data_IF_796160415030
#
_entry.id   IF_796160415030
#
_cell.length_a   1.000
_cell.length_b   1.000
_cell.length_c   1.000
_cell.angle_alpha   90.00
_cell.angle_beta   90.00
_cell.angle_gamma   90.00
#
_symmetry.space_group_name_H-M   'P 1'
#
loop_
_entity.id
_entity.type
_entity.pdbx_description
1 polymer ?
#
# COMPACT_ATOMS: atom_id res chain seq x y z
N UNK A 1 2.39 3.28 19.98
CA UNK A 1 1.57 2.80 19.37
C UNK A 1 0.55 2.18 20.28
N UNK A 2 -0.52 1.96 19.21
CA UNK A 2 -1.84 1.19 20.05
C UNK A 2 -1.53 -0.05 20.29
N UNK A 3 -2.54 -0.56 21.21
CA UNK A 3 -2.26 -1.79 21.95
C UNK A 3 -3.41 -2.26 22.31
N UNK A 4 -3.29 -3.93 22.23
CA UNK A 4 -4.36 -4.66 22.37
C UNK A 4 -4.86 -4.23 24.33
N UNK A 5 -6.05 -3.74 24.22
CA UNK A 5 -6.61 -2.87 25.85
C UNK A 5 -7.90 -4.10 26.30
N UNK A 6 -7.90 -5.20 25.30
CA UNK A 6 -9.09 -5.79 26.01
C UNK A 6 -10.38 -5.47 25.75
N UNK A 7 -10.84 -3.78 25.37
CA UNK A 7 -11.89 -3.23 25.21
C UNK A 7 -11.95 -2.36 24.14
N UNK A 8 -11.24 -1.18 23.73
CA UNK A 8 -11.37 -1.09 22.35
C UNK A 8 -10.93 -1.41 21.17
N UNK A 9 -9.69 -1.88 21.65
CA UNK A 9 -8.78 -3.36 20.67
C UNK A 9 -8.86 -4.42 21.67
N UNK A 10 -9.46 -5.05 21.07
CA UNK A 10 -9.67 -6.17 22.08
C UNK A 10 -8.85 -7.53 21.22
N UNK A 11 -8.42 -7.14 19.94
CA UNK A 11 -7.58 -8.53 19.53
C UNK A 11 -6.59 -7.17 18.42
N UNK A 12 -5.01 -8.03 17.54
CA UNK A 12 -5.16 -7.33 16.45
C UNK A 12 -5.48 -7.39 15.31
N UNK A 13 -5.36 -6.18 14.68
CA UNK A 13 -5.83 -5.86 13.37
C UNK A 13 -6.01 -6.95 12.71
N UNK A 14 -4.94 -7.79 12.36
CA UNK A 14 -4.81 -8.96 11.23
C UNK A 14 -5.66 -9.68 11.44
N UNK A 15 -6.12 -9.93 12.91
CA UNK A 15 -6.88 -11.24 13.11
C UNK A 15 -8.13 -11.05 13.14
N UNK A 16 -8.52 -9.57 12.99
CA UNK A 16 -10.03 -8.94 12.96
C UNK A 16 -10.07 -8.86 11.18
N UNK A 17 -9.01 -8.66 10.53
CA UNK A 17 -9.24 -8.93 8.86
C UNK A 17 -9.39 -10.51 8.41
N UNK A 18 -8.28 -11.20 9.09
CA UNK A 18 -8.51 -12.60 8.53
C UNK A 18 -9.78 -13.06 9.11
N UNK A 19 -10.79 -12.52 10.25
CA UNK A 19 -12.24 -13.08 10.46
C UNK A 19 -13.23 -12.06 10.20
N UNK A 20 -13.24 -11.89 8.99
CA UNK A 20 -13.76 -10.36 8.49
C UNK A 20 -14.41 -10.05 9.19
N UNK A 21 -14.04 -9.42 10.83
CA UNK A 21 -14.82 -9.08 11.96
C UNK A 21 -14.59 -7.28 11.62
N UNK A 22 -15.32 -6.78 10.59
CA UNK A 22 -15.29 -5.41 9.80
C UNK A 22 -16.51 -4.75 10.48
N UNK A 23 -15.83 -3.57 10.37
CA UNK A 23 -17.21 -2.63 9.92
C UNK A 23 -17.09 -1.89 8.73
N UNK A 24 -17.25 -2.35 7.76
CA UNK A 24 -17.55 -1.35 6.85
C UNK A 24 -18.33 -1.99 5.97
N UNK A 25 -18.34 -1.60 4.42
CA UNK A 25 -19.12 -2.00 3.21
C UNK A 25 -18.30 -2.58 2.13
N UNK A 26 -18.04 -1.35 1.55
CA UNK A 26 -16.58 -1.81 0.90
C UNK A 26 -15.45 -1.37 1.46
N UNK A 27 -14.61 -1.55 0.66
CA UNK A 27 -13.02 -0.79 0.92
C UNK A 27 -12.21 -0.04 -0.45
N UNK A 28 -11.72 1.16 -0.10
CA UNK A 28 -11.00 1.31 -1.63
C UNK A 28 -9.68 1.80 -0.75
N UNK A 29 -8.22 1.11 -0.89
CA UNK A 29 -7.28 0.99 -0.25
C UNK A 29 -6.29 1.39 -1.08
N UNK A 30 -5.36 2.44 -0.95
CA UNK A 30 -4.66 3.08 -1.44
C UNK A 30 -2.87 3.24 -1.11
N UNK A 31 -1.78 2.47 -1.99
CA UNK A 31 -0.66 3.07 -0.96
C UNK A 31 0.30 3.63 -2.14
N UNK A 32 2.01 4.16 -1.44
CA UNK A 32 2.77 4.77 -2.69
C UNK A 32 3.30 3.62 -2.82
N UNK A 33 3.93 4.16 -4.28
CA UNK A 33 5.39 3.39 -4.59
C UNK A 33 6.33 3.07 -3.62
N UNK A 34 6.79 3.87 -2.85
CA UNK A 34 8.41 4.22 -1.89
C UNK A 34 7.47 3.89 -0.28
N UNK A 35 6.31 3.59 0.20
CA UNK A 35 5.88 3.76 1.31
C UNK A 35 7.23 4.12 2.65
N UNK A 36 8.00 3.33 2.43
CA UNK A 36 9.40 2.84 3.58
C UNK A 36 10.19 4.11 3.30
N UNK A 37 10.65 4.15 2.63
CA UNK A 37 11.65 5.38 2.21
C UNK A 37 11.85 6.44 3.01
N UNK A 38 10.86 7.01 3.47
CA UNK A 38 11.26 8.46 4.72
C UNK A 38 11.35 7.88 5.98
N UNK A 39 10.85 6.51 6.06
CA UNK A 39 11.31 6.51 7.75
C UNK A 39 12.72 5.75 7.63
N UNK A 40 13.53 5.63 6.83
CA UNK A 40 14.85 4.85 7.00
C UNK A 40 15.74 5.57 6.84
N UNK A 41 16.45 5.97 7.32
CA UNK A 41 17.53 7.01 7.37
C UNK A 41 18.50 6.76 6.38
N UNK A 42 18.53 7.19 4.89
CA UNK A 42 18.99 6.85 3.89
C UNK A 42 20.38 7.30 3.77
N UNK A 43 20.97 8.15 5.04
CA UNK A 43 22.64 7.79 5.20
C UNK A 43 23.26 7.26 5.97
N UNK A 44 22.00 6.04 6.56
CA UNK A 44 23.02 4.98 7.65
C UNK A 44 24.03 4.32 7.08
N UNK A 45 24.72 3.68 7.57
CA UNK A 45 25.13 2.16 7.23
C UNK A 45 24.32 1.14 6.73
N UNK A 46 24.30 0.47 5.28
CA UNK A 46 23.31 -0.13 5.03
C UNK A 46 23.44 -1.38 5.94
N UNK A 47 22.32 -2.27 6.20
CA UNK A 47 21.90 -3.25 7.09
C UNK A 47 21.47 -4.13 5.96
N UNK A 48 21.65 -5.80 6.45
CA UNK A 48 21.02 -6.89 5.43
C UNK A 48 19.36 -6.66 5.93
N UNK A 49 19.39 -7.50 5.20
CA UNK A 49 17.56 -7.83 5.39
C UNK A 49 17.38 -8.26 6.94
N UNK A 50 17.80 -9.41 7.09
CA UNK A 50 17.72 -10.32 8.17
C UNK A 50 18.15 -9.50 9.16
N UNK A 51 18.97 -8.47 9.39
CA UNK A 51 19.67 -7.41 11.11
C UNK A 51 18.70 -6.41 10.58
N UNK A 52 17.95 -6.06 9.59
CA UNK A 52 16.94 -4.71 9.94
C UNK A 52 15.87 -5.30 10.38
N UNK A 53 15.12 -6.27 9.74
CA UNK A 53 14.00 -7.38 9.91
C UNK A 53 13.86 -7.62 11.77
N UNK A 54 15.35 -7.94 12.62
CA UNK A 54 15.47 -8.53 14.08
C UNK A 54 15.35 -6.81 15.03
N UNK A 55 16.10 -5.87 13.97
CA UNK A 55 15.73 -4.44 14.73
C UNK A 55 14.42 -4.46 14.55
N UNK A 56 13.74 -4.08 13.97
CA UNK A 56 12.26 -3.96 13.82
C UNK A 56 10.96 -4.49 14.51
N UNK A 57 11.32 -5.71 14.63
CA UNK A 57 10.67 -6.95 14.87
C UNK A 57 11.87 -7.51 16.35
N UNK A 58 11.44 -7.31 17.35
CA UNK A 58 12.70 -8.10 18.33
C UNK A 58 12.41 -9.38 18.42
N UNK A 59 11.09 -9.92 18.50
CA UNK A 59 10.71 -11.35 18.85
C UNK A 59 10.73 -12.30 17.12
N UNK A 60 11.61 -11.49 16.72
CA UNK A 60 12.41 -12.53 15.20
C UNK A 60 13.34 -13.44 15.98
N UNK A 61 13.24 -14.58 15.74
CA UNK A 61 14.00 -15.61 15.40
C UNK A 61 15.20 -15.96 14.06
N UNK A 62 16.20 -16.27 14.39
CA UNK A 62 17.24 -16.16 13.47
C UNK A 62 16.93 -16.52 12.06
N UNK A 63 15.92 -17.77 12.22
CA UNK A 63 15.40 -18.21 11.41
C UNK A 63 14.03 -17.67 10.35
N UNK A 64 13.36 -16.52 11.35
CA UNK A 64 12.44 -15.96 10.42
C UNK A 64 13.38 -14.80 9.65
N UNK A 65 14.41 -13.96 10.67
CA UNK A 65 15.29 -13.36 9.88
C UNK A 65 15.90 -13.84 8.86
N UNK A 66 16.28 -14.63 8.77
CA UNK A 66 17.24 -15.64 7.50
C UNK A 66 15.61 -15.79 5.98
N UNK A 67 14.60 -15.97 6.36
CA UNK A 67 13.86 -16.00 5.58
C UNK A 67 13.10 -14.77 4.81
N UNK A 68 13.63 -13.65 5.93
CA UNK A 68 13.67 -12.20 5.44
C UNK A 68 14.43 -11.82 4.41
N UNK A 69 15.42 -12.62 4.47
CA UNK A 69 16.76 -11.94 3.38
C UNK A 69 16.72 -12.94 2.51
N UNK A 70 16.26 -13.76 2.33
CA UNK A 70 15.89 -14.72 1.25
C UNK A 70 14.81 -13.90 0.23
N UNK A 71 13.48 -13.62 1.09
CA UNK A 71 12.62 -12.72 0.62
C UNK A 71 12.74 -11.38 -0.33
N UNK A 72 13.97 -10.72 0.61
CA UNK A 72 13.96 -9.45 -0.29
C UNK A 72 15.63 -9.74 -1.01
N UNK A 73 16.44 -10.67 -1.30
CA UNK A 73 17.49 -10.85 -1.74
C UNK A 73 17.62 -10.37 -3.33
N UNK A 74 18.02 -9.61 -4.14
CA UNK A 74 17.93 -9.54 -5.68
C UNK A 74 17.21 -8.10 -5.80
N UNK A 75 16.23 -7.47 -4.67
CA UNK A 75 15.65 -6.00 -4.61
C UNK A 75 16.41 -5.16 -5.37
N UNK A 76 17.47 -5.37 -5.32
CA UNK A 76 18.80 -4.05 -4.92
C UNK A 76 19.38 -3.89 -3.92
N UNK A 77 20.10 -2.69 -3.91
CA UNK A 77 21.21 -2.51 -2.50
C UNK A 77 20.44 -2.39 -1.43
N UNK A 78 21.23 -3.43 -0.27
CA UNK A 78 20.68 -3.45 1.11
C UNK A 78 19.64 -1.72 1.58
N UNK A 79 20.07 -0.89 1.37
CA UNK A 79 19.40 0.34 2.12
C UNK A 79 17.88 0.70 1.02
N UNK A 80 17.62 0.00 -0.01
CA UNK A 80 16.50 -0.23 -0.68
C UNK A 80 15.94 -1.21 -0.60
N UNK A 81 16.04 -2.44 0.08
CA UNK A 81 15.60 -3.59 1.01
C UNK A 81 15.15 -3.29 2.46
N UNK A 82 15.81 -2.40 3.05
CA UNK A 82 15.56 -2.17 3.95
C UNK A 82 14.24 -1.22 3.85
N UNK A 83 14.36 0.09 3.12
CA UNK A 83 13.18 1.02 2.93
C UNK A 83 11.89 -0.01 1.78
N UNK A 84 12.30 -1.17 1.17
CA UNK A 84 11.62 -1.82 0.86
C UNK A 84 10.58 -2.52 2.08
N UNK A 85 11.17 -3.34 3.15
CA UNK A 85 10.66 -4.00 3.59
C UNK A 85 9.71 -2.61 5.10
N UNK A 86 10.54 -1.69 5.35
CA UNK A 86 9.54 -0.95 6.40
C UNK A 86 8.28 -0.53 5.42
N UNK A 87 8.29 -0.33 3.90
CA UNK A 87 7.07 0.05 3.11
C UNK A 87 6.35 -1.33 3.37
N UNK A 88 6.53 -2.01 3.07
CA UNK A 88 6.03 -3.49 2.73
C UNK A 88 5.16 -3.75 4.43
N UNK A 89 5.92 -3.77 5.32
CA UNK A 89 5.59 -4.46 6.65
C UNK A 89 4.44 -3.33 7.16
N UNK A 90 4.47 -1.98 6.85
CA UNK A 90 4.03 -0.97 7.59
C UNK A 90 2.56 -0.25 7.12
N UNK A 91 2.78 -0.67 5.62
CA UNK A 91 2.14 0.33 4.85
C UNK A 91 0.96 -1.05 3.72
N UNK A 92 1.52 -0.96 3.15
CA UNK A 92 1.44 -1.86 1.80
C UNK A 92 0.96 -3.79 2.07
N UNK A 93 1.36 -4.51 2.78
CA UNK A 93 1.11 -5.88 2.99
C UNK A 93 -0.22 -5.43 4.11
N UNK A 94 -0.32 -4.84 5.41
CA UNK A 94 -1.42 -4.28 5.90
C UNK A 94 -2.46 -3.87 4.66
N UNK A 95 -2.47 -3.56 3.66
CA UNK A 95 -3.53 -3.10 2.58
C UNK A 95 -4.03 -4.60 2.41
N UNK A 96 -3.35 -5.13 2.00
CA UNK A 96 -3.92 -6.89 0.99
C UNK A 96 -4.68 -7.03 2.26
N UNK A 97 -4.45 -7.62 3.31
CA UNK A 97 -4.89 -7.89 4.05
C UNK A 97 -6.22 -7.71 5.05
N UNK A 98 -6.52 -6.29 4.59
CA UNK A 98 -7.43 -5.22 4.82
C UNK A 98 -8.59 -5.59 3.87
N UNK A 99 -7.89 -6.03 2.30
CA UNK A 99 -8.57 -6.22 0.82
C UNK A 99 -9.30 -7.49 1.21
N UNK A 100 -8.89 -8.41 1.71
CA UNK A 100 -9.39 -9.90 1.86
C UNK A 100 -10.56 -9.87 2.89
N UNK A 101 -10.54 -8.86 3.68
CA UNK A 101 -11.91 -8.88 4.73
C UNK A 101 -13.17 -8.37 3.76
N UNK A 102 -12.98 -8.18 2.74
CA UNK A 102 -13.95 -7.36 1.86
C UNK A 102 -14.17 -8.18 0.52
N UNK A 103 -14.26 -9.34 0.05
CA UNK A 103 -14.62 -10.19 -0.88
C UNK A 103 -14.97 -9.62 -1.91
N UNK A 104 -14.77 -9.09 -3.08
CA UNK A 104 -15.36 -8.84 -4.19
C UNK A 104 -16.16 -7.56 -3.85
N UNK A 105 -15.65 -6.54 -3.42
CA UNK A 105 -15.93 -5.32 -2.93
C UNK A 105 -14.96 -4.52 -2.21
N UNK A 106 -13.97 -4.89 -2.78
CA UNK A 106 -12.28 -4.10 -2.84
C UNK A 106 -11.89 -3.77 -3.58
N UNK A 107 -11.28 -2.54 -3.34
CA UNK A 107 -10.01 -2.04 -4.28
C UNK A 107 -9.00 -1.22 -4.20
N UNK A 108 -8.06 -2.03 -4.75
CA UNK A 108 -6.29 -1.47 -4.61
C UNK A 108 -5.96 -0.31 -5.62
N UNK A 109 -5.40 0.70 -5.07
CA UNK A 109 -4.66 1.61 -6.29
C UNK A 109 -3.29 1.76 -5.58
N UNK A 110 -2.28 2.05 -6.47
CA UNK A 110 -0.78 2.19 -6.23
C UNK A 110 -0.71 4.30 -6.87
N UNK A 111 -0.10 4.45 -5.92
CA UNK A 111 0.09 5.94 -6.62
C UNK A 111 1.45 5.71 -6.19
N UNK A 112 2.09 6.60 -7.71
CA UNK A 112 2.94 6.34 -8.21
C UNK A 112 4.20 7.24 -8.58
N UNK A 113 3.39 8.71 -8.95
CA UNK A 113 4.41 9.96 -9.57
C UNK A 113 5.69 10.05 -8.53
N UNK A 114 6.55 10.32 -9.28
CA UNK A 114 7.84 10.26 -8.31
C UNK A 114 8.07 11.58 -7.22
N UNK A 115 8.77 10.83 -6.03
CA UNK A 115 9.43 9.99 -5.87
C UNK A 115 8.67 9.21 -5.69
N UNK A 116 7.67 8.81 -4.77
CA UNK A 116 6.49 8.14 -4.61
C UNK A 116 6.24 7.87 -3.21
N UNK A 117 7.10 8.80 -2.36
CA UNK A 117 7.37 8.61 -0.87
C UNK A 117 5.66 8.94 0.02
N UNK A 118 5.67 8.29 1.45
CA UNK A 118 4.40 8.61 1.99
C UNK A 118 4.00 9.89 2.11
N UNK A 119 2.54 9.71 1.74
CA UNK A 119 2.30 11.19 1.80
C UNK A 119 2.26 11.73 0.50
N UNK A 120 3.21 11.71 -0.13
CA UNK A 120 3.01 12.63 -1.31
C UNK A 120 1.77 12.62 -2.75
N UNK A 121 1.19 11.46 -2.03
CA UNK A 121 -0.08 11.52 -2.88
C UNK A 121 -1.64 12.29 -1.93
N UNK A 122 -1.15 12.99 -0.81
CA UNK A 122 -2.00 13.72 -0.10
C UNK A 122 -2.59 15.08 -0.69
N UNK A 123 -1.77 15.57 -1.38
CA UNK A 123 -1.83 16.69 -2.68
C UNK A 123 -2.97 16.53 -3.41
N UNK A 124 -3.33 15.13 -3.93
CA UNK A 124 -3.75 14.89 -5.12
C UNK A 124 -5.80 14.60 -4.13
N UNK A 125 -5.86 14.37 -3.53
CA UNK A 125 -7.19 13.77 -2.48
C UNK A 125 -7.74 15.18 -2.37
N UNK A 126 -7.15 16.62 -2.26
CA UNK A 126 -7.60 17.87 -2.09
C UNK A 126 -7.20 18.50 -2.99
N UNK A 127 -7.71 18.67 -4.35
CA UNK A 127 -7.45 19.69 -5.49
C UNK A 127 -7.67 20.62 -5.05
N UNK A 128 -6.95 21.55 -5.23
CA UNK A 128 -6.89 23.61 -4.83
C UNK A 128 -6.10 23.49 -3.48
N UNK A 129 -6.24 22.80 -2.47
CA UNK A 129 -5.75 23.32 -1.51
C UNK A 129 -3.88 23.97 -1.50
N UNK A 130 -2.90 23.31 -2.37
CA UNK A 130 -1.86 23.20 -2.81
C UNK A 130 -1.61 23.04 -4.56
N UNK A 131 -0.37 23.33 -4.84
CA UNK A 131 -0.15 22.83 -6.04
C UNK A 131 0.70 22.05 -6.11
N UNK A 132 0.18 20.47 -6.77
CA UNK A 132 0.74 19.25 -6.67
C UNK A 132 1.95 19.21 -7.10
N UNK A 133 3.09 18.41 -7.23
CA UNK A 133 4.50 17.92 -7.82
C UNK A 133 4.44 17.85 -9.51
N UNK A 134 3.39 17.26 -9.73
CA UNK A 134 2.76 16.80 -11.05
C UNK A 134 1.39 17.35 -11.41
N UNK A 135 1.61 19.04 -11.81
CA UNK A 135 0.53 19.80 -12.19
C UNK A 135 -0.45 19.19 -13.22
N UNK A 136 -0.91 18.33 -13.55
CA UNK A 136 -1.71 18.03 -14.68
C UNK A 136 -3.04 17.52 -14.43
N UNK A 137 -4.39 18.34 -14.91
CA UNK A 137 -5.40 18.71 -15.01
C UNK A 137 -6.05 16.96 -14.60
N UNK A 138 -5.99 16.39 -15.67
CA UNK A 138 -6.47 14.80 -15.71
C UNK A 138 -6.06 13.72 -15.01
N UNK A 139 -4.67 13.86 -14.41
CA UNK A 139 -4.45 12.88 -13.60
C UNK A 139 -4.77 13.59 -11.88
N UNK A 140 -5.34 15.20 -11.68
CA UNK A 140 -5.76 15.47 -10.48
C UNK A 140 -7.45 14.66 -10.45
N UNK A 141 -7.90 15.18 -11.60
CA UNK A 141 -9.37 14.39 -12.16
C UNK A 141 -9.25 12.87 -11.98
N UNK A 142 -8.18 12.61 -12.37
CA UNK A 142 -8.14 10.77 -12.06
C UNK A 142 -7.98 10.47 -11.05
N UNK A 143 -7.82 10.96 -10.12
CA UNK A 143 -7.12 10.51 -8.68
C UNK A 143 -8.48 10.95 -7.93
N UNK A 144 -8.59 12.51 -7.58
CA UNK A 144 -9.25 12.82 -6.30
C UNK A 144 -11.06 12.47 -7.14
N UNK A 145 -11.47 11.87 -8.36
CA UNK A 145 -13.02 11.41 -8.49
C UNK A 145 -12.50 10.29 -8.40
N UNK A 146 -11.99 9.27 -8.30
CA UNK A 146 -11.87 8.32 -7.59
C UNK A 146 -12.13 7.82 -6.74
N UNK A 147 -11.85 8.22 -5.65
CA UNK A 147 -12.45 8.91 -4.25
C UNK A 147 -13.58 9.19 -4.01
N UNK A 148 -14.07 10.30 -4.82
CA UNK A 148 -15.18 10.88 -4.64
C UNK A 148 -16.55 10.45 -5.48
N UNK A 149 -15.92 9.75 -6.04
CA UNK A 149 -16.84 8.36 -6.80
C UNK A 149 -17.16 7.17 -5.83
N UNK A 150 -16.39 6.79 -5.23
CA UNK A 150 -16.35 5.71 -4.24
C UNK A 150 -17.13 5.95 -3.03
N UNK A 151 -16.72 7.51 -2.31
CA UNK A 151 -17.40 7.69 -1.52
C UNK A 151 -19.14 8.01 -1.80
N UNK A 152 -19.65 8.75 -2.29
CA UNK A 152 -21.03 8.68 -3.42
C UNK A 152 -21.15 6.99 -3.37
N UNK A 153 -20.88 6.61 -3.92
CA UNK A 153 -21.16 5.09 -4.61
C UNK A 153 -21.15 3.51 -4.30
N UNK A 154 -20.10 3.69 -3.48
CA UNK A 154 -19.58 2.49 -2.68
C UNK A 154 -18.79 2.13 -3.75
N UNK A 155 -18.63 2.46 -4.63
CA UNK A 155 -17.77 1.71 -6.22
C UNK A 155 -17.48 2.63 -6.84
N UNK A 156 -15.72 2.67 -7.04
CA UNK A 156 -15.21 3.71 -8.13
C UNK A 156 -15.31 3.91 -9.63
N UNK A 157 -16.38 2.68 -10.24
CA UNK A 157 -16.76 2.74 -11.42
C UNK A 157 -18.12 3.13 -11.95
N UNK A 158 -18.59 3.86 -10.66
CA UNK A 158 -19.70 5.07 -10.97
C UNK A 158 -19.27 6.33 -10.65
N UNK A 159 -18.79 6.75 -11.93
CA UNK A 159 -18.33 8.10 -12.02
C UNK A 159 -19.30 9.12 -11.71
N UNK A 160 -18.66 10.39 -10.87
CA UNK A 160 -19.05 10.97 -10.25
C UNK A 160 -19.34 12.28 -11.65
N UNK A 161 -18.29 12.65 -12.27
CA UNK A 161 -18.12 13.04 -13.93
C UNK A 161 -17.57 11.91 -15.08
N UNK A 162 -18.12 11.68 -16.00
CA UNK A 162 -17.43 10.63 -16.51
C UNK A 162 -16.61 10.93 -17.43
N UNK A 163 -16.45 12.29 -17.82
CA UNK A 163 -14.73 12.97 -18.43
C UNK A 163 -14.13 12.00 -18.27
N UNK A 164 -13.77 11.76 -17.03
CA UNK A 164 -12.12 11.40 -16.33
C UNK A 164 -11.13 10.16 -16.74
N UNK A 165 -10.56 10.03 -16.90
CA UNK A 165 -9.62 9.27 -17.35
C UNK A 165 -9.26 7.85 -17.11
N UNK A 166 -9.90 7.77 -15.66
CA UNK A 166 -9.83 6.61 -14.95
C UNK A 166 -10.80 5.27 -15.87
N UNK A 167 -10.07 4.25 -15.97
CA UNK A 167 -10.50 3.47 -16.26
C UNK A 167 -11.37 2.38 -15.65
N UNK A 168 -12.23 1.54 -16.24
CA UNK A 168 -12.81 0.54 -15.43
C UNK A 168 -11.49 -0.09 -14.63
N UNK A 169 -11.69 -0.09 -12.87
CA UNK A 169 -11.21 -0.71 -12.10
C UNK A 169 -12.00 -2.03 -10.95
N UNK A 170 -11.62 -3.07 -11.46
CA UNK A 170 -11.95 -4.46 -10.90
C UNK A 170 -11.76 -4.72 -9.81
N UNK A 171 -12.55 -5.17 -8.67
CA UNK A 171 -12.07 -5.26 -6.89
C UNK A 171 -11.07 -6.29 -7.40
N UNK A 172 -10.27 -5.55 -5.98
CA UNK A 172 -9.02 -6.72 -6.09
C UNK A 172 -9.05 -8.10 -6.45
N UNK A 173 -10.07 -8.91 -5.81
CA UNK A 173 -10.13 -10.15 -5.45
C UNK A 173 -10.00 -10.97 -7.32
N UNK A 174 -10.63 -10.22 -8.39
CA UNK A 174 -10.31 -10.60 -9.82
C UNK A 174 -9.21 -9.68 -10.68
N UNK A 175 -8.26 -10.64 -10.50
CA UNK A 175 -6.24 -10.66 -11.07
C UNK A 175 -5.90 -10.20 -10.18
N UNK A 176 -5.99 -10.13 -8.54
CA UNK A 176 -4.95 -9.23 -8.24
C UNK A 176 -5.12 -7.47 -8.73
N UNK A 177 -6.31 -7.10 -9.31
CA UNK A 177 -5.76 -6.30 -9.94
C UNK A 177 -5.97 -4.42 -8.76
N UNK A 178 -5.26 -3.92 -9.18
CA UNK A 178 -4.83 -2.02 -8.45
C UNK A 178 -4.88 -1.70 -9.59
N UNK A 179 -5.33 0.15 -9.51
CA UNK A 179 -5.12 0.93 -10.37
C UNK A 179 -4.34 1.62 -10.01
N UNK A 180 -3.27 2.00 -11.00
CA UNK A 180 -1.82 2.82 -10.64
C UNK A 180 -2.23 4.15 -11.34
N UNK A 181 -1.52 4.71 -10.59
CA UNK A 181 -1.57 6.39 -10.73
C UNK A 181 -0.62 6.98 -11.10
N UNK A 182 0.18 7.00 -12.11
CA UNK A 182 1.76 7.78 -12.61
C UNK A 182 1.69 8.56 -13.98
N UNK A 183 2.56 8.76 -14.59
CA UNK A 183 3.29 9.56 -15.15
C UNK A 183 4.36 9.02 -16.23
N UNK A 184 4.56 9.26 -17.43
CA UNK A 184 5.46 8.33 -18.55
C UNK A 184 6.63 8.96 -18.09
N UNK A 185 7.41 10.08 -17.73
CA UNK A 185 8.58 10.77 -17.13
C UNK A 185 8.12 11.77 -16.54
N UNK A 186 9.27 12.47 -15.94
CA UNK A 186 8.94 13.54 -15.20
C UNK A 186 8.34 15.13 -15.68
N UNK A 187 7.28 14.92 -15.36
CA UNK A 187 6.01 16.14 -15.99
C UNK A 187 5.90 15.33 -17.30
N UNK A 188 5.48 14.04 -17.73
CA UNK A 188 5.03 13.63 -18.73
C UNK A 188 3.50 13.87 -18.68
N UNK A 189 2.69 12.58 -19.56
CA UNK A 189 1.30 12.42 -19.29
C UNK A 189 1.12 11.36 -18.71
N UNK A 190 -0.28 11.92 -17.87
CA UNK A 190 -1.04 10.82 -17.17
C UNK A 190 -0.87 9.44 -17.61
N UNK A 191 -0.77 9.10 -16.57
CA UNK A 191 -1.16 7.35 -17.09
C UNK A 191 -1.72 6.72 -15.82
N UNK A 192 -2.74 6.44 -16.35
CA UNK A 192 -3.73 5.85 -15.20
C UNK A 192 -4.29 4.44 -15.67
N UNK A 193 -3.87 3.04 -15.31
CA UNK A 193 -4.61 1.90 -15.92
C UNK A 193 -4.70 0.84 -15.05
N UNK A 194 -5.19 -0.21 -15.00
CA UNK A 194 -4.99 -1.65 -14.15
C UNK A 194 -3.64 -2.43 -14.52
N UNK A 195 -3.32 -2.85 -13.22
CA UNK A 195 -2.27 -3.26 -13.28
C UNK A 195 -2.41 -4.60 -12.34
N UNK A 196 -1.37 -5.77 -12.53
CA UNK A 196 -2.10 -6.60 -11.69
C UNK A 196 -0.89 -6.37 -10.28
N UNK A 197 -1.18 -7.00 -8.80
CA UNK A 197 -0.18 -6.80 -8.04
C UNK A 197 0.92 -7.89 -8.53
N UNK A 198 2.37 -7.65 -8.01
CA UNK A 198 3.79 -9.10 -8.30
C UNK A 198 3.22 -10.03 -7.07
N UNK A 199 3.71 -10.73 -7.87
CA UNK A 199 3.47 -12.49 -6.95
C UNK A 199 4.77 -12.69 -6.34
N UNK A 200 5.73 -11.40 -6.62
CA UNK A 200 6.78 -11.73 -5.24
C UNK A 200 6.53 -10.99 -4.34
N UNK A 201 5.42 -9.54 -4.46
CA UNK A 201 5.29 -9.06 -3.46
C UNK A 201 4.26 -9.70 -2.49
N UNK A 202 3.20 -10.38 -2.98
CA UNK A 202 2.55 -10.97 -2.11
C UNK A 202 2.50 -12.06 -1.77
N UNK A 203 3.58 -12.63 -2.03
CA UNK A 203 5.15 -13.92 -0.79
C UNK A 203 5.27 -12.86 -0.12
N UNK A 204 6.02 -11.92 0.07
CA UNK A 204 6.45 -11.02 1.05
C UNK A 204 5.56 -10.99 1.82
N UNK A 205 4.25 -10.54 1.39
CA UNK A 205 3.23 -9.96 2.56
C UNK A 205 2.59 -11.28 3.03
N UNK A 206 2.26 -12.49 2.42
CA UNK A 206 2.07 -14.04 2.68
C UNK A 206 2.89 -14.29 4.03
N UNK A 207 4.19 -13.79 3.85
CA UNK A 207 5.04 -14.41 5.04
C UNK A 207 4.78 -13.67 6.09
N UNK A 208 4.60 -11.81 5.98
CA UNK A 208 4.94 -11.25 6.79
C UNK A 208 3.11 -11.49 7.75
N UNK A 209 2.04 -11.51 6.74
CA UNK A 209 0.95 -12.34 7.59
C UNK A 209 1.32 -13.24 8.51
N UNK A 210 2.18 -14.52 7.99
CA UNK A 210 2.09 -15.54 8.77
C UNK A 210 2.69 -15.28 10.05
N UNK A 211 3.65 -14.29 9.89
CA UNK A 211 4.29 -13.77 10.97
C UNK A 211 4.17 -12.79 12.44
N UNK A 212 2.41 -12.35 11.67
CA UNK A 212 1.77 -10.89 12.40
C UNK A 212 2.28 -11.53 13.98
N UNK A 213 2.05 -12.32 14.73
CA UNK A 213 1.73 -12.26 16.10
C UNK A 213 3.22 -11.47 16.53
N UNK A 214 4.14 -12.16 16.02
CA UNK A 214 5.47 -11.53 16.40
C UNK A 214 5.95 -10.24 15.66
N UNK A 215 5.03 -9.79 15.01
CA UNK A 215 5.51 -8.33 14.74
C UNK A 215 4.18 -7.16 15.00
N UNK A 216 3.35 -7.68 15.86
CA UNK A 216 2.42 -7.06 16.53
C UNK A 216 1.30 -6.51 15.49
N UNK A 217 1.42 -7.00 14.10
CA UNK A 217 -0.13 -6.52 13.91
C UNK A 217 -1.15 -7.11 12.99
#
# INVERSE_FOLDING_TARGET
>A
VPVVDGTFITQRPTLSFMQRKVNGAPLLAVTNTFEGTVFVNQSATAVTAAQYSSELFPDFTAAQANTVENLYSGLGPDIFQTSAMQGETIFICPTYYMLSAFPGRSFKGEFAIPPGFHGSDLVYYFPGTSTPPFNNTAFIDAFAQSFTSFIINQNPNIKVDPSTITPPWSPFAIGDTEMLFNQTALNGLPVVHPITTSSALLTRCQFWESVGNLTAQ
#
